data_IF_861328104831
#
_entry.id   IF_861328104831
#
_cell.length_a   1.000
_cell.length_b   1.000
_cell.length_c   1.000
_cell.angle_alpha   90.00
_cell.angle_beta   90.00
_cell.angle_gamma   90.00
#
_symmetry.space_group_name_H-M   'P 1'
#
loop_
_entity.id
_entity.type
_entity.pdbx_description
1 polymer ?
#
# COMPACT_ATOMS: atom_id res chain seq x y z
N UNK A 1 2.29 -10.24 -2.72
CA UNK A 1 1.27 -9.28 -2.00
C UNK A 1 1.87 -9.11 -1.13
N UNK A 2 1.89 -7.75 -0.12
CA UNK A 2 2.30 -7.56 1.23
C UNK A 2 1.89 -8.27 2.49
N UNK A 3 2.54 -8.70 2.84
CA UNK A 3 2.03 -9.60 4.30
C UNK A 3 1.66 -8.51 5.88
N UNK A 4 0.16 -8.84 5.81
CA UNK A 4 -0.09 -8.41 7.66
C UNK A 4 0.90 -8.55 8.50
N UNK A 5 0.96 -9.77 8.32
CA UNK A 5 1.75 -10.31 9.65
C UNK A 5 3.31 -9.17 9.61
N UNK A 6 3.92 -8.61 8.78
CA UNK A 6 5.03 -8.29 8.18
C UNK A 6 4.70 -6.83 8.38
N UNK A 7 3.60 -6.37 8.56
CA UNK A 7 3.25 -4.87 8.36
C UNK A 7 2.91 -5.28 9.69
N UNK A 8 2.09 -5.58 10.85
CA UNK A 8 1.96 -5.45 12.32
C UNK A 8 3.20 -5.94 12.80
N UNK A 9 4.27 -6.59 12.62
CA UNK A 9 5.83 -6.62 13.19
C UNK A 9 6.41 -5.17 12.93
N UNK A 10 6.59 -4.65 11.74
CA UNK A 10 6.93 -3.34 11.66
C UNK A 10 6.66 -2.45 12.59
N UNK A 11 4.85 -2.19 12.73
CA UNK A 11 4.24 -1.49 13.80
C UNK A 11 4.77 -1.37 14.87
N UNK A 12 5.13 -3.06 15.45
CA UNK A 12 5.24 -3.10 17.10
C UNK A 12 6.53 -2.56 17.11
N UNK A 13 7.59 -2.64 16.14
CA UNK A 13 9.27 -2.60 16.24
C UNK A 13 9.09 -0.95 16.24
N UNK A 14 8.20 -0.52 15.45
CA UNK A 14 8.05 1.07 15.28
C UNK A 14 7.71 1.56 16.69
N UNK A 15 8.05 1.37 18.00
CA UNK A 15 7.50 1.59 19.19
C UNK A 15 6.69 1.78 18.96
N UNK A 16 5.74 1.19 18.59
CA UNK A 16 4.46 0.67 18.40
C UNK A 16 3.63 1.88 17.66
N UNK A 17 4.20 1.87 16.11
CA UNK A 17 3.92 2.47 15.11
C UNK A 17 4.39 4.05 15.26
N UNK A 18 4.69 4.43 16.21
CA UNK A 18 5.48 5.51 16.34
C UNK A 18 6.14 6.65 15.64
N UNK A 19 7.04 5.37 15.07
CA UNK A 19 8.24 5.62 14.04
C UNK A 19 7.42 5.30 12.64
N UNK A 20 6.00 5.22 12.45
CA UNK A 20 5.84 4.99 10.99
C UNK A 20 6.38 4.05 9.98
N UNK A 21 6.98 3.00 11.00
CA UNK A 21 7.91 2.48 9.19
C UNK A 21 6.88 1.35 8.94
N UNK A 22 5.75 1.03 9.26
CA UNK A 22 4.45 0.25 8.92
C UNK A 22 3.80 1.05 7.22
N UNK A 23 3.74 2.05 7.44
CA UNK A 23 3.56 3.35 6.10
C UNK A 23 4.59 3.18 4.91
N UNK A 24 5.40 3.34 5.30
CA UNK A 24 6.74 3.34 4.15
C UNK A 24 6.70 1.79 3.88
N UNK A 25 6.77 0.49 4.32
CA UNK A 25 5.74 -0.84 4.45
C UNK A 25 5.12 -0.31 2.84
N UNK A 26 3.61 -0.01 2.80
CA UNK A 26 2.59 0.09 2.00
C UNK A 26 3.28 1.05 1.23
N UNK A 27 4.65 1.91 0.61
CA UNK A 27 4.65 2.90 -0.50
C UNK A 27 4.23 3.74 0.43
N UNK A 28 3.67 4.35 1.45
CA UNK A 28 2.97 5.65 1.69
C UNK A 28 4.68 6.61 2.63
N UNK A 29 5.66 7.10 1.59
CA UNK A 29 6.52 6.96 2.08
C UNK A 29 6.33 8.81 2.69
N UNK A 30 5.49 9.90 1.86
CA UNK A 30 5.02 11.23 2.33
C UNK A 30 4.02 11.10 3.68
N UNK A 31 3.23 10.32 4.00
CA UNK A 31 2.50 9.84 5.13
C UNK A 31 3.59 9.61 6.43
N UNK A 32 4.33 8.29 5.87
CA UNK A 32 5.53 7.76 6.75
C UNK A 32 6.17 8.90 7.52
N UNK A 33 6.87 10.09 6.58
CA UNK A 33 7.78 11.14 6.73
C UNK A 33 7.09 12.13 7.72
N UNK A 34 5.53 12.19 7.30
CA UNK A 34 4.94 13.44 8.16
C UNK A 34 4.59 12.94 9.39
N UNK A 35 4.31 11.22 9.93
CA UNK A 35 4.07 10.32 10.88
C UNK A 35 5.69 10.75 12.02
N UNK A 36 6.92 10.45 11.27
CA UNK A 36 8.02 10.85 12.09
C UNK A 36 8.25 12.61 12.39
N UNK A 37 7.51 13.45 11.61
CA UNK A 37 7.67 14.91 12.32
C UNK A 37 6.62 14.89 12.91
N UNK A 38 5.63 14.43 13.01
CA UNK A 38 4.34 14.59 14.13
C UNK A 38 4.88 13.87 15.44
N UNK A 39 5.69 12.83 15.31
CA UNK A 39 5.60 11.75 16.50
C UNK A 39 4.52 10.55 16.25
N UNK A 40 4.09 10.49 15.40
CA UNK A 40 3.07 9.78 15.55
C UNK A 40 1.46 10.07 16.27
N UNK A 41 1.41 11.23 16.35
CA UNK A 41 0.60 12.45 16.92
C UNK A 41 0.05 11.74 18.23
N UNK A 42 1.09 11.75 18.90
CA UNK A 42 0.65 11.23 20.73
C UNK A 42 0.44 10.18 20.81
N UNK A 43 0.40 8.98 19.66
CA UNK A 43 0.30 7.80 20.04
C UNK A 43 -1.13 7.11 19.70
N UNK A 44 -1.96 8.18 19.93
CA UNK A 44 -3.50 8.11 19.02
C UNK A 44 -3.57 7.90 17.83
N UNK A 45 -2.83 8.41 16.74
CA UNK A 45 -2.19 7.67 15.64
C UNK A 45 -2.03 6.75 15.41
N UNK A 46 -1.07 6.29 16.00
CA UNK A 46 -0.66 4.55 16.06
C UNK A 46 -1.55 3.42 16.36
N UNK A 47 -2.22 4.33 17.62
CA UNK A 47 -3.72 3.06 18.00
C UNK A 47 -4.82 2.98 16.79
N UNK A 48 -4.88 3.95 16.12
CA UNK A 48 -5.76 3.54 15.10
C UNK A 48 -5.30 3.22 14.05
N UNK A 49 -3.66 3.51 14.09
CA UNK A 49 -3.52 2.43 12.69
C UNK A 49 -3.46 1.02 13.29
N UNK A 50 -3.31 0.65 14.35
CA UNK A 50 -3.65 -1.42 15.15
C UNK A 50 -4.47 -1.35 13.79
N UNK A 51 -6.07 -1.13 13.97
CA UNK A 51 -7.25 -1.81 14.25
C UNK A 51 -7.77 -1.10 11.66
N UNK A 52 -6.60 -0.17 11.63
CA UNK A 52 -6.74 0.34 10.14
C UNK A 52 -5.76 -0.64 9.08
N UNK A 53 -4.72 -1.05 9.90
CA UNK A 53 -3.03 -1.73 9.32
C UNK A 53 -4.03 -2.81 8.02
N UNK A 54 -4.64 -3.73 8.86
CA UNK A 54 -4.97 -5.03 8.01
C UNK A 54 -6.01 -4.20 6.73
N UNK A 55 -6.69 -3.64 6.66
CA UNK A 55 -7.19 -3.23 5.35
C UNK A 55 -6.60 -2.52 4.60
N UNK A 56 -5.68 -1.60 5.63
CA UNK A 56 -4.29 -0.87 4.61
C UNK A 56 -3.86 -1.79 3.38
N UNK A 57 -2.99 -2.83 4.32
CA UNK A 57 -2.60 -3.86 3.52
C UNK A 57 -3.61 -4.83 2.24
N UNK A 58 -4.88 -4.96 2.88
CA UNK A 58 -5.45 -5.61 1.28
C UNK A 58 -5.87 -4.45 0.53
N UNK A 59 -6.22 -3.23 0.73
CA UNK A 59 -5.95 -2.29 -0.39
C UNK A 59 -4.75 -2.09 -0.96
N UNK A 60 -3.51 -2.52 -0.42
CA UNK A 60 -2.52 -2.26 -1.34
C UNK A 60 -2.53 -3.35 -2.14
N UNK A 61 -2.58 -4.35 -1.57
CA UNK A 61 -2.78 -5.97 -2.54
C UNK A 61 -3.48 -5.56 -3.49
N UNK A 62 -4.76 -5.08 -3.41
CA UNK A 62 -5.89 -5.28 -4.72
C UNK A 62 -5.52 -3.74 -5.49
N UNK A 63 -5.12 -2.92 -5.07
CA UNK A 63 -4.98 -1.91 -6.05
C UNK A 63 -3.59 -2.41 -6.96
N UNK A 64 -2.44 -2.89 -6.78
CA UNK A 64 -1.85 -3.39 -7.10
C UNK A 64 -1.91 -4.59 -8.37
N UNK A 65 -2.92 -5.31 -8.07
CA UNK A 65 -3.09 -6.12 -8.99
C UNK A 65 -4.15 -5.51 -9.84
N UNK A 66 -5.12 -4.41 -9.62
CA UNK A 66 -5.90 -3.54 -10.44
C UNK A 66 -5.26 -2.93 -11.32
N UNK A 67 -3.99 -2.83 -10.89
CA UNK A 67 -2.96 -1.67 -12.11
C UNK A 67 -2.30 -2.88 -12.52
N UNK A 68 -2.04 -4.02 -12.20
CA UNK A 68 -1.44 -4.89 -13.10
C UNK A 68 -2.97 -5.32 -14.39
N UNK A 69 -3.57 -5.63 -13.97
CA UNK A 69 -4.96 -6.01 -14.36
C UNK A 69 -5.60 -4.98 -15.91
N UNK A 70 -5.35 -3.69 -15.40
CA UNK A 70 -5.65 -2.83 -16.04
C UNK A 70 -4.65 -2.72 -17.59
N UNK A 71 -2.84 -2.57 -16.97
CA UNK A 71 -2.12 -2.62 -17.79
C UNK A 71 -2.02 -4.07 -18.32
N UNK A 72 -2.54 -5.31 -18.89
CA UNK A 72 -2.99 -6.23 -19.14
C UNK A 72 -4.13 -6.13 -20.22
N UNK A 73 -4.58 -5.06 -19.92
CA UNK A 73 -6.02 -5.21 -20.74
C UNK A 73 -5.88 -4.09 -21.54
N UNK A 74 -4.79 -2.97 -21.12
CA UNK A 74 -4.49 -2.15 -22.49
C UNK A 74 -3.95 -2.78 -23.03
N UNK A 75 -2.73 -3.46 -22.82
CA UNK A 75 -1.79 -4.16 -24.24
C UNK A 75 -2.46 -5.37 -24.59
N UNK A 76 -3.87 -5.41 -24.58
CA UNK A 76 -4.75 -6.69 -24.97
C UNK A 76 -5.85 -5.78 -25.67
N UNK A 77 -6.06 -4.80 -25.59
CA UNK A 77 -6.59 -3.80 -26.48
C UNK A 77 -6.04 -3.53 -27.27
N UNK A 78 -4.70 -2.75 -27.41
CA UNK A 78 -3.56 -2.72 -28.62
C UNK A 78 -3.65 -3.59 -29.32
N UNK A 79 -3.11 -4.53 -28.82
CA UNK A 79 -2.99 -6.14 -30.08
C UNK A 79 -4.57 -6.67 -30.24
N UNK A 80 -5.35 -6.50 -29.79
CA UNK A 80 -6.71 -6.51 -30.76
C UNK A 80 -6.92 -5.80 -31.39
N UNK A 81 -6.71 -4.48 -31.23
CA UNK A 81 -7.05 -3.06 -32.42
C UNK A 81 -5.68 -3.05 -33.31
N UNK A 82 -4.49 -3.94 -33.08
CA UNK A 82 -3.63 -3.82 -34.48
C UNK A 82 -3.84 -5.01 -35.14
N UNK A 83 -4.64 -6.16 -34.37
CA UNK A 83 -5.21 -7.32 -35.52
C UNK A 83 -6.34 -7.25 -36.18
N UNK A 84 -7.30 -6.25 -35.76
CA UNK A 84 -8.79 -6.16 -36.36
C UNK A 84 -8.36 -5.17 -37.89
N UNK A 85 -6.65 -4.31 -38.22
CA UNK A 85 -6.06 -3.41 -38.96
C UNK A 85 -5.65 -4.50 -39.93
N UNK A 86 -5.42 -5.50 -39.99
CA UNK A 86 -4.82 -6.08 -41.25
C UNK A 86 -5.07 -6.77 -41.98
N UNK A 87 -5.25 -6.46 -42.83
CA UNK A 87 -6.08 -6.88 -44.48
C UNK A 87 -5.83 -8.24 -44.37
#
# INVERSE_FOLDING_TARGET
MKSKGIAYLLWLISIFGWLGFHRFYLGKIGTGILWIITGGVLGIGSLIDLFTLGGQVDQYNTNNELKTLRATALEIGKITASNLKKP
#
